data_IF_646083229838
#
_entry.id   IF_646083229838
#
_cell.length_a   1.000
_cell.length_b   1.000
_cell.length_c   1.000
_cell.angle_alpha   90.00
_cell.angle_beta   90.00
_cell.angle_gamma   90.00
#
_symmetry.space_group_name_H-M   'P 1'
#
loop_
_entity.id
_entity.type
_entity.pdbx_description
1 polymer ?
#
# COMPACT_ATOMS: atom_id res chain seq x y z
N UNK A 1 -22.68 -0.23 -4.25
CA UNK A 1 -23.09 -2.16 -3.69
C UNK A 1 -22.14 -2.55 -3.08
N UNK A 2 -22.43 -3.27 -2.26
CA UNK A 2 -21.80 -3.93 -1.57
C UNK A 2 -21.99 -5.65 -1.53
N UNK A 3 -21.38 -6.60 -1.52
CA UNK A 3 -21.47 -8.09 -1.76
C UNK A 3 -20.60 -8.98 -1.23
N UNK A 4 -21.14 -9.55 -0.45
CA UNK A 4 -19.82 -10.76 0.21
C UNK A 4 -19.96 -12.33 -0.85
N UNK A 5 -19.16 -12.51 -1.51
CA UNK A 5 -18.18 -13.12 -2.21
C UNK A 5 -17.28 -14.19 -1.55
N UNK A 6 -17.05 -15.57 -2.21
CA UNK A 6 -16.30 -16.80 -1.59
C UNK A 6 -14.61 -16.24 -2.31
N UNK A 7 -14.48 -15.90 -3.21
CA UNK A 7 -13.09 -15.79 -3.99
C UNK A 7 -12.53 -14.21 -3.96
N UNK A 8 -11.43 -13.68 -3.97
CA UNK A 8 -10.55 -12.58 -4.20
C UNK A 8 -11.31 -11.97 -5.35
N UNK A 9 -12.25 -10.34 -5.13
CA UNK A 9 -12.70 -9.92 -6.45
C UNK A 9 -11.86 -9.24 -7.02
N UNK A 10 -12.01 -9.22 -8.03
CA UNK A 10 -11.16 -8.26 -8.98
C UNK A 10 -10.97 -6.39 -8.99
N UNK A 11 -9.74 -5.67 -8.54
CA UNK A 11 -9.66 -4.58 -8.22
C UNK A 11 -9.56 -3.88 -9.65
N UNK A 12 -10.04 -1.88 -9.58
CA UNK A 12 -9.86 -1.55 -10.56
C UNK A 12 -8.50 -1.09 -11.08
N UNK A 13 -7.42 -1.28 -10.12
CA UNK A 13 -5.94 -0.73 -10.78
C UNK A 13 -5.47 -2.05 -10.63
N UNK A 14 -5.41 -3.01 -9.85
CA UNK A 14 -4.80 -4.34 -10.41
C UNK A 14 -5.24 -5.02 -11.70
N UNK A 15 -6.33 -4.35 -12.09
CA UNK A 15 -6.78 -5.18 -13.86
C UNK A 15 -6.25 -4.51 -14.64
N UNK A 16 -6.21 -2.73 -14.42
CA UNK A 16 -5.60 -1.72 -15.35
C UNK A 16 -3.63 -1.89 -15.85
N UNK A 17 -3.27 -2.43 -14.51
CA UNK A 17 -1.99 -2.25 -14.47
C UNK A 17 -1.63 -3.54 -13.03
N UNK A 18 -1.59 -4.57 -13.22
CA UNK A 18 -1.24 -5.66 -12.42
C UNK A 18 0.26 -5.99 -11.80
N UNK A 19 1.43 -5.11 -12.72
CA UNK A 19 2.90 -5.40 -12.02
C UNK A 19 2.71 -3.61 -11.23
N UNK A 20 1.97 -2.95 -11.19
CA UNK A 20 1.79 -2.00 -10.36
C UNK A 20 1.37 -1.72 -9.40
N UNK A 21 0.06 -2.53 -9.06
CA UNK A 21 -0.85 -2.54 -8.13
C UNK A 21 -1.43 -3.85 -7.76
N UNK A 22 -1.41 -4.44 -6.36
CA UNK A 22 -1.39 -5.47 -6.08
C UNK A 22 -2.62 -5.14 -5.11
N UNK A 23 -3.61 -6.26 -4.69
CA UNK A 23 -4.99 -6.49 -4.25
C UNK A 23 -4.72 -5.93 -2.62
N UNK A 24 -3.88 -6.53 -1.69
CA UNK A 24 -3.57 -5.71 -0.39
C UNK A 24 -3.24 -4.43 -0.85
N UNK A 25 -2.08 -4.25 -1.04
CA UNK A 25 -1.96 -2.53 -1.52
C UNK A 25 -1.41 -2.17 0.27
N UNK A 26 -0.67 -2.73 1.20
CA UNK A 26 -0.64 -2.29 2.14
C UNK A 26 0.42 -0.82 2.44
N UNK A 27 0.27 0.28 2.63
CA UNK A 27 1.59 1.23 2.64
C UNK A 27 2.72 0.42 3.42
N UNK A 28 4.11 0.29 3.02
CA UNK A 28 5.32 -0.07 2.95
C UNK A 28 6.27 0.61 2.37
N UNK A 29 6.95 1.71 2.67
CA UNK A 29 7.98 1.99 2.79
C UNK A 29 9.45 1.16 1.60
N UNK A 30 9.19 -0.16 2.44
CA UNK A 30 10.29 -1.21 1.66
C UNK A 30 10.02 -1.54 0.54
N UNK A 31 9.15 -1.26 -0.33
CA UNK A 31 8.67 -2.04 -1.36
C UNK A 31 8.10 -0.65 -1.73
N UNK A 32 9.09 -0.51 -2.97
CA UNK A 32 9.03 0.81 -4.54
C UNK A 32 8.09 0.68 -5.13
N UNK A 33 7.32 1.35 -5.78
CA UNK A 33 6.28 1.22 -7.12
C UNK A 33 7.09 0.99 -8.08
N UNK A 34 7.21 0.14 -9.16
CA UNK A 34 8.04 0.66 -10.43
C UNK A 34 8.65 1.66 -11.13
N UNK A 35 7.83 2.53 -10.68
CA UNK A 35 8.07 3.45 -11.48
C UNK A 35 8.85 4.91 -10.35
N UNK A 36 8.46 5.00 -9.05
CA UNK A 36 9.01 5.65 -7.99
C UNK A 36 9.03 5.11 -6.57
N UNK A 37 10.33 5.75 -5.87
CA UNK A 37 9.98 5.03 -4.60
C UNK A 37 9.36 5.47 -3.10
N UNK A 38 8.98 4.65 -2.77
CA UNK A 38 7.63 4.92 -1.70
C UNK A 38 8.43 5.07 -0.41
N UNK A 39 9.44 5.30 -0.14
CA UNK A 39 10.15 5.38 1.39
C UNK A 39 10.10 6.71 1.85
N UNK A 40 9.46 7.78 0.73
CA UNK A 40 8.83 9.38 1.49
C UNK A 40 7.62 9.87 0.46
N UNK A 41 6.85 10.75 1.64
CA UNK A 41 6.02 10.89 0.54
C UNK A 41 6.11 13.08 1.35
N UNK A 42 4.99 13.41 0.08
CA UNK A 42 4.67 15.00 0.20
C UNK A 42 3.74 15.24 0.98
N UNK A 43 3.75 15.75 2.14
CA UNK A 43 2.70 16.27 2.98
C UNK A 43 2.12 17.45 2.27
N UNK A 44 0.96 17.19 2.01
CA UNK A 44 -0.52 18.38 1.31
C UNK A 44 -0.51 19.17 2.82
N UNK A 45 -0.28 20.74 2.04
CA UNK A 45 -0.37 21.48 3.45
C UNK A 45 0.74 21.80 3.76
N UNK A 46 1.83 21.29 3.88
CA UNK A 46 3.14 21.73 4.81
C UNK A 46 3.89 22.51 3.90
N UNK A 47 3.21 23.23 2.89
CA UNK A 47 4.42 24.12 2.00
C UNK A 47 4.87 23.58 0.97
N UNK A 48 5.51 24.59 0.19
CA UNK A 48 6.08 23.91 -1.01
C UNK A 48 7.98 23.44 -0.40
N UNK A 49 7.74 21.92 -0.75
CA UNK A 49 9.29 21.53 -0.53
C UNK A 49 8.47 20.03 0.83
N UNK A 50 7.68 20.69 1.57
CA UNK A 50 7.23 19.54 2.68
C UNK A 50 7.33 18.29 2.57
N UNK A 51 8.34 17.14 2.58
CA UNK A 51 8.16 15.70 2.39
C UNK A 51 8.61 15.14 3.78
N UNK A 52 7.96 14.03 4.22
CA UNK A 52 8.84 13.05 5.24
C UNK A 52 8.83 11.80 4.98
N UNK A 53 9.37 10.97 5.52
CA UNK A 53 9.21 9.60 5.36
C UNK A 53 8.07 8.58 6.04
N UNK A 54 7.72 7.40 4.86
CA UNK A 54 6.44 6.91 4.98
C UNK A 54 6.54 6.14 5.78
N UNK A 55 5.60 5.92 6.98
CA UNK A 55 5.62 5.24 7.80
C UNK A 55 5.02 3.68 7.51
N UNK A 56 5.47 2.60 8.25
CA UNK A 56 4.80 1.50 7.58
C UNK A 56 3.41 1.15 7.87
N UNK A 57 2.37 0.39 7.35
CA UNK A 57 1.29 0.67 7.34
C UNK A 57 0.64 1.89 7.80
N UNK A 58 1.54 2.63 7.12
CA UNK A 58 0.79 4.53 7.28
C UNK A 58 0.76 4.64 8.87
N UNK A 59 1.68 3.94 9.79
CA UNK A 59 1.70 4.26 11.22
C UNK A 59 0.52 3.70 11.84
N UNK A 60 0.17 3.11 11.24
CA UNK A 60 -1.06 1.93 12.29
C UNK A 60 -0.29 0.58 12.40
N UNK A 61 0.72 0.35 12.43
CA UNK A 61 1.72 -0.76 12.30
C UNK A 61 0.93 -1.29 13.56
N UNK A 62 0.96 -0.86 15.13
CA UNK A 62 0.52 -1.87 16.11
C UNK A 62 -1.17 -1.93 16.29
N UNK A 63 -2.07 -1.09 15.39
CA UNK A 63 -3.60 -2.31 15.04
C UNK A 63 -3.37 -2.92 13.94
N UNK A 64 -2.73 -2.39 13.19
CA UNK A 64 -2.87 -3.79 11.99
C UNK A 64 -1.90 -5.30 11.77
N UNK A 65 -0.57 -4.93 11.93
CA UNK A 65 0.27 -5.82 11.61
C UNK A 65 0.04 -7.37 11.74
N UNK A 66 -0.79 -7.56 12.91
CA UNK A 66 -1.05 -8.68 13.40
C UNK A 66 -2.33 -9.56 12.47
N UNK A 67 -2.92 -9.08 11.25
CA UNK A 67 -3.83 -9.17 10.59
C UNK A 67 -3.06 -9.58 9.55
N UNK A 68 -1.84 -9.42 9.16
CA UNK A 68 -0.87 -10.33 8.26
C UNK A 68 0.67 -10.97 8.89
N UNK A 69 0.62 -11.03 9.97
CA UNK A 69 1.56 -11.93 10.88
C UNK A 69 2.27 -13.33 10.02
N UNK A 70 3.50 -13.28 9.39
CA UNK A 70 4.04 -14.81 8.81
C UNK A 70 3.53 -14.70 7.24
N UNK A 71 2.97 -13.68 6.33
CA UNK A 71 2.76 -12.87 5.25
C UNK A 71 3.85 -12.70 4.86
N UNK A 72 4.31 -12.33 2.95
CA UNK A 72 5.49 -12.18 2.05
C UNK A 72 4.53 -10.80 2.07
N UNK A 73 5.24 -9.77 2.68
CA UNK A 73 4.12 -8.25 2.46
C UNK A 73 4.62 -7.71 1.26
N UNK A 74 5.37 -8.31 0.14
CA UNK A 74 6.27 -7.93 -1.10
C UNK A 74 5.56 -8.44 -2.42
N UNK A 75 5.15 -9.84 -2.19
CA UNK A 75 4.56 -10.38 -3.10
C UNK A 75 2.93 -10.16 -3.91
N UNK A 76 2.45 -9.49 -3.07
CA UNK A 76 1.17 -8.42 -3.83
C UNK A 76 1.08 -7.08 -3.51
N UNK A 77 1.76 -6.04 -3.90
CA UNK A 77 1.96 -4.72 -3.63
C UNK A 77 1.44 -3.94 -5.64
#
# INVERSE_FOLDING_TARGET
RISFVSDEPPTSWNRSAPNEYGFYSNVNPNVDHPRWSQASERVIGGGPFARRDTDMFNGYADEVAGLYAGMDLSENF
#
